data_IF_206613047077
#
_entry.id   IF_206613047077
#
_cell.length_a   1.000
_cell.length_b   1.000
_cell.length_c   1.000
_cell.angle_alpha   90.00
_cell.angle_beta   90.00
_cell.angle_gamma   90.00
#
_symmetry.space_group_name_H-M   'P 1'
#
loop_
_entity.id
_entity.type
_entity.pdbx_description
1 polymer ?
#
# COMPACT_ATOMS: atom_id res chain seq x y z
N UNK A 1 33.05 -17.97 -8.38
CA UNK A 1 32.83 -17.93 -7.20
C UNK A 1 31.36 -17.71 -6.28
N UNK A 2 31.34 -18.67 -5.25
CA UNK A 2 30.21 -18.89 -4.63
C UNK A 2 29.56 -17.60 -4.97
N UNK A 3 28.33 -17.49 -5.11
CA UNK A 3 27.42 -16.05 -5.38
C UNK A 3 26.87 -16.11 -4.12
N UNK A 4 26.67 -17.15 -3.05
CA UNK A 4 26.00 -16.56 -1.52
C UNK A 4 27.04 -16.71 -0.51
N UNK A 5 27.33 -15.50 -0.25
CA UNK A 5 28.09 -15.94 1.38
C UNK A 5 27.45 -16.67 2.47
N UNK A 6 28.11 -17.59 2.76
CA UNK A 6 28.12 -18.23 3.70
C UNK A 6 28.51 -17.79 5.33
N UNK A 7 27.68 -17.23 5.86
CA UNK A 7 27.71 -16.64 7.89
C UNK A 7 27.98 -18.16 8.63
N UNK A 8 29.06 -18.04 9.38
CA UNK A 8 29.07 -18.64 10.74
C UNK A 8 27.94 -18.04 11.92
N UNK A 9 27.19 -18.92 12.78
CA UNK A 9 26.69 -18.56 13.64
C UNK A 9 27.01 -17.29 14.66
N UNK A 10 28.26 -17.24 14.55
CA UNK A 10 29.46 -16.09 15.54
C UNK A 10 29.22 -14.77 14.77
N UNK A 11 29.19 -15.19 13.33
CA UNK A 11 29.32 -13.93 12.22
C UNK A 11 28.23 -12.99 12.21
N UNK A 12 26.89 -14.05 11.93
CA UNK A 12 25.82 -13.84 12.40
C UNK A 12 25.39 -13.19 13.14
N UNK A 13 25.63 -13.71 14.58
CA UNK A 13 25.45 -12.70 15.80
C UNK A 13 25.53 -11.29 16.31
N UNK A 14 27.08 -11.68 15.06
CA UNK A 14 28.04 -10.14 15.14
C UNK A 14 27.36 -8.84 14.14
N UNK A 15 26.52 -9.45 13.18
CA UNK A 15 26.10 -8.18 12.06
C UNK A 15 24.29 -8.52 11.80
N UNK A 16 23.94 -9.68 11.44
CA UNK A 16 22.60 -10.19 10.94
C UNK A 16 21.70 -9.67 12.40
N UNK A 17 21.82 -9.69 14.15
CA UNK A 17 21.35 -9.86 14.72
C UNK A 17 20.97 -8.37 15.65
N UNK A 18 21.98 -7.54 14.91
CA UNK A 18 21.59 -6.25 15.36
C UNK A 18 20.99 -5.42 14.80
N UNK A 19 19.45 -5.30 15.60
CA UNK A 19 18.35 -5.04 14.97
C UNK A 19 18.69 -3.24 15.71
N UNK A 20 18.57 -2.13 14.74
CA UNK A 20 18.52 -0.93 14.48
C UNK A 20 16.83 -0.69 14.20
N UNK A 21 16.11 0.17 14.83
CA UNK A 21 14.62 0.74 14.17
C UNK A 21 14.52 1.23 13.22
N UNK A 22 14.52 1.13 12.18
CA UNK A 22 14.36 1.94 10.80
C UNK A 22 13.88 3.62 11.12
N UNK A 23 13.46 3.63 12.27
CA UNK A 23 13.43 5.10 12.53
C UNK A 23 14.72 6.02 12.99
N UNK A 24 15.43 5.27 13.29
CA UNK A 24 17.24 5.69 13.91
C UNK A 24 18.03 5.39 12.89
N UNK A 25 17.76 5.05 11.46
CA UNK A 25 18.58 5.02 10.34
C UNK A 25 18.63 6.37 9.68
N UNK A 26 19.96 7.21 9.36
CA UNK A 26 20.44 8.44 8.80
C UNK A 26 19.02 8.29 7.54
N UNK A 27 18.63 8.81 7.40
CA UNK A 27 17.86 9.34 5.85
C UNK A 27 18.99 9.11 4.86
N UNK A 28 18.86 8.55 3.43
CA UNK A 28 19.35 8.77 2.61
C UNK A 28 19.46 10.28 2.11
N UNK A 29 20.80 10.74 1.26
CA UNK A 29 21.21 11.73 0.90
C UNK A 29 19.95 12.54 0.09
N UNK A 30 19.20 12.13 -0.84
CA UNK A 30 18.62 12.51 -1.99
C UNK A 30 17.08 12.60 -0.82
N UNK A 31 16.45 11.60 -0.08
CA UNK A 31 15.69 12.03 1.10
C UNK A 31 15.48 12.84 1.61
N UNK A 32 16.46 13.34 2.37
CA UNK A 32 16.82 14.78 2.82
C UNK A 32 16.78 16.26 2.30
N UNK A 33 17.57 16.20 1.28
CA UNK A 33 17.47 17.09 -0.33
C UNK A 33 16.29 17.31 -0.39
N UNK A 34 14.98 15.96 -0.61
CA UNK A 34 14.15 16.20 -1.24
C UNK A 34 13.09 16.76 -0.35
N UNK A 35 13.42 16.66 0.92
CA UNK A 35 12.49 17.38 2.25
C UNK A 35 13.06 18.98 2.23
N UNK A 36 14.36 18.87 1.85
CA UNK A 36 14.54 20.69 1.86
C UNK A 36 13.83 21.12 0.99
N UNK A 37 14.01 20.52 -0.15
CA UNK A 37 13.02 21.02 -1.49
C UNK A 37 11.46 21.38 -1.39
N UNK A 38 11.00 20.48 -0.44
CA UNK A 38 9.70 20.48 -0.47
C UNK A 38 8.98 21.81 0.59
N UNK A 39 9.98 21.83 1.24
CA UNK A 39 9.74 22.34 2.84
C UNK A 39 10.41 23.65 3.03
N UNK A 40 11.51 24.18 1.97
CA UNK A 40 12.30 25.07 2.25
C UNK A 40 13.46 25.41 3.24
N UNK A 41 13.53 24.25 4.16
CA UNK A 41 14.49 23.49 5.44
C UNK A 41 14.76 22.37 5.47
N UNK A 42 15.34 21.85 6.56
CA UNK A 42 15.39 20.55 6.92
C UNK A 42 15.00 20.31 8.21
N UNK A 43 14.29 18.92 7.23
CA UNK A 43 13.03 18.57 8.85
C UNK A 43 13.51 16.82 8.90
N UNK A 44 13.10 16.83 9.98
CA UNK A 44 12.88 15.36 10.30
C UNK A 44 11.95 14.43 9.44
N UNK A 45 12.20 13.07 8.60
CA UNK A 45 10.88 12.57 8.51
C UNK A 45 9.75 12.69 9.01
N UNK A 46 9.24 12.31 10.62
CA UNK A 46 8.15 12.71 11.40
C UNK A 46 7.62 13.72 11.07
N UNK A 47 8.48 15.18 11.24
CA UNK A 47 8.32 16.29 11.48
C UNK A 47 7.83 16.74 9.91
N UNK A 48 7.83 16.08 8.94
CA UNK A 48 7.80 16.50 7.49
C UNK A 48 6.53 16.21 7.00
N UNK A 49 5.70 14.45 7.18
CA UNK A 49 4.67 13.85 7.85
C UNK A 49 3.55 14.38 8.45
N UNK A 50 4.31 15.07 9.50
CA UNK A 50 3.13 15.59 10.67
C UNK A 50 2.70 16.90 9.49
N UNK A 51 3.63 17.47 9.07
CA UNK A 51 2.93 18.75 7.92
C UNK A 51 2.24 18.62 7.25
N UNK A 52 2.75 17.60 6.49
CA UNK A 52 1.60 16.84 5.25
C UNK A 52 0.13 16.74 5.95
N UNK A 53 0.19 16.04 6.91
CA UNK A 53 -1.04 15.31 7.16
C UNK A 53 -1.69 16.71 7.84
N UNK A 54 -1.27 17.80 8.63
CA UNK A 54 -2.01 18.69 8.99
C UNK A 54 -2.49 20.07 8.16
N UNK A 55 -1.63 20.04 7.06
CA UNK A 55 -1.94 20.64 5.90
C UNK A 55 -3.13 19.97 4.66
N UNK A 56 -3.50 18.46 4.94
CA UNK A 56 -4.48 17.81 4.25
C UNK A 56 -5.17 18.09 4.89
N UNK A 57 -5.48 17.96 6.42
CA UNK A 57 -7.00 17.89 7.30
C UNK A 57 -7.39 19.35 6.94
N UNK A 58 -6.20 20.57 6.97
CA UNK A 58 -6.90 21.87 7.12
C UNK A 58 -7.32 22.12 5.61
N UNK A 59 -6.26 21.61 4.64
CA UNK A 59 -7.08 22.42 3.12
C UNK A 59 -7.20 21.26 2.47
N UNK A 60 -7.90 20.46 2.17
CA UNK A 60 -8.09 19.40 1.69
C UNK A 60 -7.99 19.09 0.18
N UNK A 61 -8.23 18.90 -0.78
CA UNK A 61 -7.43 18.64 -2.25
C UNK A 61 -6.62 19.44 -2.53
N UNK A 62 -6.62 20.81 -2.03
CA UNK A 62 -5.57 21.83 -2.46
C UNK A 62 -4.44 21.74 -1.99
N UNK A 63 -4.22 20.94 -0.67
CA UNK A 63 -2.97 20.13 -0.12
C UNK A 63 -2.99 18.55 -0.99
N UNK A 64 -3.30 18.00 -1.30
CA UNK A 64 -3.03 16.84 -2.06
C UNK A 64 -3.05 17.23 -3.26
N UNK A 65 -3.44 18.13 -3.82
CA UNK A 65 -2.54 18.41 -5.08
C UNK A 65 -1.46 19.20 -5.04
N UNK A 66 -0.98 20.23 -3.96
CA UNK A 66 0.38 20.66 -4.11
C UNK A 66 1.04 19.48 -3.45
N UNK A 67 0.98 18.90 -2.93
CA UNK A 67 2.02 17.91 -2.41
C UNK A 67 2.50 16.69 -3.58
N UNK A 68 1.02 16.18 -4.35
CA UNK A 68 0.98 15.37 -5.58
C UNK A 68 2.12 15.97 -6.39
N UNK A 69 2.00 17.51 -6.84
CA UNK A 69 3.04 18.34 -7.43
C UNK A 69 4.47 18.23 -7.00
N UNK A 70 4.22 18.52 -5.81
CA UNK A 70 5.65 18.72 -5.31
C UNK A 70 6.44 17.34 -5.60
N UNK A 71 5.72 16.17 -5.29
CA UNK A 71 6.67 14.99 -4.53
C UNK A 71 6.34 14.05 -5.88
N UNK A 72 5.53 14.47 -6.82
CA UNK A 72 5.57 13.66 -8.25
C UNK A 72 5.67 14.08 -9.47
N UNK A 73 5.69 14.95 -9.15
CA UNK A 73 6.07 16.31 -10.40
C UNK A 73 4.50 16.59 -11.36
N UNK A 74 3.74 15.95 -10.65
CA UNK A 74 2.32 16.25 -11.39
C UNK A 74 1.17 17.10 -10.50
N UNK A 75 0.58 17.96 -11.30
CA UNK A 75 -0.57 18.60 -10.78
C UNK A 75 -1.87 17.99 -11.61
N UNK A 76 -2.25 17.08 -10.84
CA UNK A 76 -3.78 16.44 -11.37
C UNK A 76 -5.02 17.82 -11.16
N UNK A 77 -5.50 17.51 -12.37
CA UNK A 77 -6.90 18.06 -12.28
C UNK A 77 -7.88 17.34 -12.04
N UNK A 78 -8.38 16.18 -11.64
CA UNK A 78 -8.96 15.21 -11.21
C UNK A 78 -7.98 14.21 -10.29
N UNK A 79 -8.39 14.19 -8.89
CA UNK A 79 -8.00 13.27 -8.01
C UNK A 79 -8.48 12.06 -8.61
N UNK A 80 -9.74 11.62 -9.09
CA UNK A 80 -10.18 10.24 -9.33
C UNK A 80 -9.60 9.75 -10.31
N UNK A 81 -9.43 8.22 -10.91
CA UNK A 81 -8.87 8.26 -12.33
C UNK A 81 -10.62 7.72 -12.68
N UNK A 82 -10.79 8.20 -13.72
CA UNK A 82 -12.32 7.52 -14.46
C UNK A 82 -12.15 6.64 -14.32
N UNK A 83 -13.79 5.45 -14.52
CA UNK A 83 -14.20 4.78 -15.03
C UNK A 83 -13.91 3.91 -16.03
N UNK A 84 -13.95 5.22 -16.77
CA UNK A 84 -13.42 4.43 -18.71
C UNK A 84 -12.04 4.38 -18.74
N UNK A 85 -10.74 4.69 -18.17
CA UNK A 85 -9.72 4.91 -18.17
C UNK A 85 -9.10 3.69 -17.46
N UNK A 86 -9.95 3.24 -16.32
CA UNK A 86 -9.87 1.86 -16.29
C UNK A 86 -10.15 0.92 -16.45
N UNK A 87 -11.26 0.79 -17.24
CA UNK A 87 -11.65 -0.44 -18.23
C UNK A 87 -11.04 -0.11 -19.46
N UNK A 88 -10.59 0.73 -19.90
CA UNK A 88 -9.68 0.87 -20.99
C UNK A 88 -8.10 -0.19 -20.30
N UNK A 89 -7.59 0.36 -19.42
CA UNK A 89 -6.46 -0.44 -19.15
C UNK A 89 -6.71 -2.19 -18.76
N UNK A 90 -7.65 -2.67 -18.76
CA UNK A 90 -8.15 -3.72 -18.42
C UNK A 90 -8.26 -4.34 -20.09
N UNK A 91 -8.86 -3.82 -20.84
CA UNK A 91 -9.02 -4.15 -21.88
C UNK A 91 -8.08 -4.57 -22.93
N UNK A 92 -7.21 -3.00 -22.88
CA UNK A 92 -6.03 -2.78 -23.65
C UNK A 92 -4.56 -3.60 -23.06
N UNK A 93 -5.21 -4.47 -21.80
CA UNK A 93 -3.59 -5.51 -21.85
C UNK A 93 -2.93 -6.46 -22.57
N UNK A 94 -2.25 -6.51 -22.86
CA UNK A 94 -1.37 -7.08 -23.53
C UNK A 94 -2.29 -8.79 -23.00
N UNK A 95 -2.81 -9.79 -24.48
CA UNK A 95 -3.98 -11.21 -23.67
C UNK A 95 -3.30 -12.17 -22.43
N UNK A 96 -1.53 -12.09 -22.72
CA UNK A 96 -1.18 -13.29 -21.84
C UNK A 96 -0.89 -12.25 -20.64
N UNK A 97 -0.41 -11.29 -20.50
CA UNK A 97 -0.44 -10.63 -18.88
C UNK A 97 -1.99 -10.44 -18.09
N UNK A 98 -2.74 -9.91 -19.40
CA UNK A 98 -4.41 -10.09 -18.76
C UNK A 98 -5.20 -11.39 -18.22
N UNK A 99 -4.31 -12.27 -18.90
CA UNK A 99 -4.47 -13.71 -18.23
C UNK A 99 -3.80 -13.84 -17.05
N UNK A 100 -2.80 -13.73 -17.13
CA UNK A 100 -1.98 -13.91 -16.14
C UNK A 100 -2.24 -13.10 -14.14
N UNK A 101 -3.19 -12.08 -14.49
CA UNK A 101 -3.66 -11.53 -13.90
C UNK A 101 -5.09 -11.88 -13.30
N UNK A 102 -5.64 -12.34 -14.39
CA UNK A 102 -7.26 -13.07 -13.74
C UNK A 102 -6.87 -14.20 -13.05
N UNK A 103 -5.79 -15.13 -13.40
CA UNK A 103 -5.77 -16.22 -12.71
C UNK A 103 -5.14 -16.08 -11.47
N UNK A 104 -4.53 -15.40 -11.62
CA UNK A 104 -4.28 -14.92 -9.89
C UNK A 104 -5.19 -14.12 -9.09
N UNK A 105 -6.12 -12.79 -10.02
CA UNK A 105 -6.93 -12.77 -8.86
C UNK A 105 -8.30 -14.05 -8.57
N UNK A 106 -8.28 -14.91 -9.60
CA UNK A 106 -9.00 -16.19 -9.00
C UNK A 106 -8.78 -17.01 -7.91
N UNK A 107 -7.36 -17.21 -8.12
CA UNK A 107 -6.64 -18.39 -6.93
C UNK A 107 -7.36 -17.50 -5.31
N UNK A 108 -6.37 -15.49 -5.68
CA UNK A 108 -6.40 -14.79 -4.16
C UNK A 108 -7.89 -15.25 -3.93
N UNK A 109 -9.20 -14.55 -4.75
CA UNK A 109 -10.41 -15.02 -4.14
C UNK A 109 -10.55 -16.41 -3.99
N UNK A 110 -10.43 -17.61 -4.34
CA UNK A 110 -10.84 -18.79 -4.26
C UNK A 110 -10.30 -19.03 -2.41
N UNK A 111 -8.95 -18.60 -2.59
CA UNK A 111 -8.72 -18.89 -1.27
C UNK A 111 -9.19 -17.85 0.11
N UNK A 112 -9.45 -16.66 0.01
CA UNK A 112 -10.07 -16.06 1.17
C UNK A 112 -11.25 -16.48 0.95
N UNK A 113 -12.17 -16.77 -0.09
CA UNK A 113 -14.04 -17.12 0.22
C UNK A 113 -13.49 -18.14 1.37
N UNK A 114 -12.23 -19.18 1.42
CA UNK A 114 -12.35 -20.00 2.41
C UNK A 114 -11.73 -19.81 3.99
N UNK A 115 -11.88 -18.67 4.26
CA UNK A 115 -11.46 -17.82 5.00
C UNK A 115 -12.87 -16.46 5.70
N UNK A 116 -13.73 -16.96 5.30
CA UNK A 116 -14.73 -15.90 5.49
C UNK A 116 -15.32 -16.22 6.48
N UNK A 117 -15.13 -15.74 7.88
CA UNK A 117 -16.35 -15.72 9.27
C UNK A 117 -17.13 -15.56 9.30
N UNK A 118 -18.09 -16.56 9.90
CA UNK A 118 -19.45 -16.18 9.98
C UNK A 118 -19.98 -16.21 11.83
N UNK A 119 -20.82 -15.02 12.48
CA UNK A 119 -21.72 -14.99 13.21
C UNK A 119 -21.47 -16.29 13.64
N UNK A 120 -21.89 -16.21 15.15
CA UNK A 120 -22.16 -17.73 15.87
C UNK A 120 -24.04 -16.65 17.19
N UNK A 121 -24.32 -17.84 17.56
CA UNK A 121 -25.62 -17.33 18.50
C UNK A 121 -25.22 -18.48 19.52
N UNK A 122 -25.45 -18.41 21.03
CA UNK A 122 -25.57 -19.42 21.70
C UNK A 122 -26.92 -18.94 22.78
N UNK A 123 -27.87 -19.49 22.23
CA UNK A 123 -29.44 -18.90 23.28
C UNK A 123 -29.16 -19.27 24.56
N UNK A 124 -28.62 -20.75 25.16
CA UNK A 124 -28.54 -20.99 25.90
C UNK A 124 -27.90 -20.15 26.93
N UNK A 125 -26.79 -19.64 26.48
CA UNK A 125 -25.99 -18.77 27.22
C UNK A 125 -26.31 -17.54 26.94
N UNK A 126 -27.35 -17.21 26.12
CA UNK A 126 -27.60 -16.17 25.62
C UNK A 126 -26.37 -14.80 25.16
N UNK A 127 -25.36 -15.38 24.29
CA UNK A 127 -23.88 -15.07 23.69
C UNK A 127 -23.61 -14.98 22.61
N UNK A 128 -23.04 -14.81 21.77
CA UNK A 128 -22.70 -14.42 20.50
C UNK A 128 -21.95 -13.35 20.19
N UNK A 129 -21.30 -13.75 18.62
CA UNK A 129 -20.51 -12.93 17.72
C UNK A 129 -21.03 -12.45 16.35
N UNK A 130 -21.92 -11.39 16.30
CA UNK A 130 -22.14 -10.44 14.75
C UNK A 130 -20.58 -10.27 14.16
N UNK A 131 -20.36 -10.64 12.84
CA UNK A 131 -19.63 -10.22 12.08
C UNK A 131 -19.94 -9.54 10.80
N UNK A 132 -19.23 -8.73 11.07
CA UNK A 132 -19.71 -7.38 9.80
C UNK A 132 -18.38 -6.78 9.21
N UNK A 133 -18.35 -6.42 7.54
CA UNK A 133 -17.20 -5.98 6.98
C UNK A 133 -17.35 -4.68 7.51
N UNK A 134 -16.27 -3.83 7.25
CA UNK A 134 -15.91 -2.26 7.10
C UNK A 134 -16.52 -1.55 6.26
N UNK A 135 -17.12 -0.38 6.17
CA UNK A 135 -17.92 0.08 4.99
C UNK A 135 -17.00 0.69 4.21
N UNK A 136 -15.76 1.39 4.64
CA UNK A 136 -14.78 1.56 3.31
C UNK A 136 -13.44 1.15 3.95
N UNK A 137 -12.62 0.72 3.14
CA UNK A 137 -11.31 0.49 3.05
C UNK A 137 -10.37 1.17 1.68
N UNK A 138 -9.61 2.00 2.48
CA UNK A 138 -8.36 2.77 1.78
C UNK A 138 -7.52 1.48 1.47
N UNK A 139 -6.92 1.26 0.10
CA UNK A 139 -5.97 0.61 -0.05
C UNK A 139 -4.25 1.68 -0.93
N UNK A 140 -3.57 1.80 -0.03
CA UNK A 140 -2.08 2.03 -0.96
C UNK A 140 -1.57 1.67 -1.74
N UNK A 141 -1.52 1.63 -3.52
CA UNK A 141 -0.06 0.96 -3.80
C UNK A 141 0.95 1.42 -4.18
N UNK A 142 1.86 1.48 -3.49
CA UNK A 142 3.21 1.89 -4.10
C UNK A 142 3.59 2.67 -5.75
N UNK A 143 4.20 3.76 -5.66
CA UNK A 143 4.66 3.94 -6.94
C UNK A 143 6.11 3.32 -7.25
N UNK A 144 6.80 3.88 -8.38
CA UNK A 144 8.39 3.53 -9.01
C UNK A 144 8.32 2.51 -9.85
N UNK A 145 9.22 2.11 -9.59
CA UNK A 145 10.12 1.16 -10.93
C UNK A 145 8.97 -0.18 -10.76
N UNK A 146 8.63 -0.95 -9.81
CA UNK A 146 8.08 -2.11 -9.72
C UNK A 146 6.18 -2.11 -9.58
N UNK A 147 6.21 -1.10 -10.38
CA UNK A 147 4.59 -1.02 -10.85
C UNK A 147 3.83 -2.12 -10.00
N UNK A 148 3.09 -2.51 -8.96
CA UNK A 148 2.38 -3.17 -7.99
C UNK A 148 0.92 -3.60 -8.56
N UNK A 149 0.79 -4.75 -9.57
CA UNK A 149 -0.73 -5.12 -9.64
C UNK A 149 -0.73 -6.22 -8.91
N UNK A 150 0.23 -7.31 -8.23
CA UNK A 150 -0.31 -7.78 -6.96
C UNK A 150 -0.32 -7.28 -5.62
N UNK A 151 -0.05 -6.32 -5.11
CA UNK A 151 -0.19 -5.41 -4.62
C UNK A 151 -2.03 -5.29 -4.08
N UNK A 152 -2.47 -4.44 -5.69
CA UNK A 152 -3.55 -4.42 -5.68
C UNK A 152 -4.35 -5.78 -5.13
N UNK A 153 -4.37 -6.43 -6.51
CA UNK A 153 -5.14 -8.18 -5.76
C UNK A 153 -4.85 -8.58 -4.99
N UNK A 154 -4.10 -8.58 -3.77
CA UNK A 154 -3.71 -9.33 -2.14
C UNK A 154 -4.32 -8.39 -1.59
N UNK A 155 -4.34 -6.90 -1.93
CA UNK A 155 -5.24 -5.89 -0.76
C UNK A 155 -7.23 -6.36 -1.08
N UNK A 156 -7.48 -5.70 -2.21
CA UNK A 156 -8.57 -5.46 -2.78
C UNK A 156 -9.35 -6.18 -2.60
N UNK A 157 -8.91 -7.46 -3.18
CA UNK A 157 -9.69 -8.62 -3.38
C UNK A 157 -10.05 -9.54 -1.77
N UNK A 158 -9.47 -9.17 -0.85
CA UNK A 158 -9.75 -9.96 0.48
C UNK A 158 -10.86 -8.85 1.04
N UNK A 159 -10.53 -7.70 0.69
CA UNK A 159 -11.80 -6.45 1.12
C UNK A 159 -13.23 -6.95 0.85
N UNK A 160 -13.60 -6.91 -0.69
CA UNK A 160 -14.25 -7.46 -1.65
C UNK A 160 -15.26 -8.73 -0.77
N UNK A 161 -13.99 -9.70 -0.50
CA UNK A 161 -14.88 -11.14 -0.28
C UNK A 161 -15.02 -10.93 0.97
N UNK A 162 -14.58 -10.13 2.21
CA UNK A 162 -15.20 -10.04 3.57
C UNK A 162 -16.60 -8.99 3.22
N UNK A 163 -16.61 -8.24 1.91
CA UNK A 163 -18.37 -7.56 2.04
C UNK A 163 -18.13 -6.26 1.94
N UNK A 164 -16.56 -5.74 2.08
CA UNK A 164 -16.98 -4.36 1.99
C UNK A 164 -17.43 -3.12 1.32
N UNK A 165 -18.07 -2.10 1.42
CA UNK A 165 -19.18 -1.61 0.05
C UNK A 165 -18.13 -1.02 -0.28
N UNK A 166 -17.24 -0.34 -0.13
CA UNK A 166 -16.14 0.41 -1.07
C UNK A 166 -14.88 0.67 -0.56
N UNK A 167 -13.92 0.11 -1.55
CA UNK A 167 -12.45 -0.15 -1.43
C UNK A 167 -11.70 0.90 -2.80
N UNK A 168 -11.52 2.03 -1.88
CA UNK A 168 -10.49 2.69 -2.57
C UNK A 168 -9.34 2.80 -2.87
N UNK A 169 -8.65 2.83 -3.61
CA UNK A 169 -7.05 2.76 -4.23
C UNK A 169 -6.71 3.86 -4.40
N UNK A 170 -5.21 4.30 -3.30
CA UNK A 170 -4.74 5.48 -4.14
C UNK A 170 -3.16 5.10 -4.42
N UNK A 171 -2.83 5.48 -5.74
CA UNK A 171 -1.47 5.06 -6.58
C UNK A 171 -0.80 6.49 -6.74
N UNK A 172 0.47 7.09 -6.38
CA UNK A 172 0.67 7.85 -7.12
C UNK A 172 0.64 7.78 -8.91
N UNK A 173 0.70 9.11 -9.05
CA UNK A 173 0.86 8.85 -11.06
C UNK A 173 2.20 8.89 -11.38
N UNK A 174 2.89 8.24 -12.33
CA UNK A 174 3.72 8.89 -13.21
C UNK A 174 3.79 10.40 -13.32
N UNK A 175 5.50 10.46 -14.10
CA UNK A 175 5.63 11.83 -14.09
C UNK A 175 4.85 12.18 -15.24
N UNK A 176 4.16 11.36 -16.14
CA UNK A 176 3.61 12.09 -17.00
C UNK A 176 2.01 12.20 -16.39
N UNK A 177 1.31 12.03 -15.55
CA UNK A 177 0.20 12.18 -14.62
C UNK A 177 -0.78 10.83 -14.76
N UNK A 178 -0.60 9.49 -15.40
CA UNK A 178 -1.48 8.53 -15.52
C UNK A 178 -0.59 7.89 -14.30
N UNK A 179 -1.24 7.14 -14.10
CA UNK A 179 -1.41 5.49 -13.58
C UNK A 179 -0.94 4.69 -14.41
N UNK A 180 -0.19 3.26 -13.89
CA UNK A 180 0.57 2.26 -14.84
C UNK A 180 -0.63 1.58 -15.27
N UNK A 181 -0.99 1.45 -16.44
CA UNK A 181 -2.15 0.68 -17.11
C UNK A 181 -1.90 -0.69 -16.21
N UNK A 182 -0.98 -1.59 -16.19
CA UNK A 182 -1.69 -3.14 -15.23
C UNK A 182 -1.65 -2.67 -13.85
N UNK A 183 -1.92 -1.63 -13.35
CA UNK A 183 -2.22 -1.63 -12.01
C UNK A 183 -3.90 -1.08 -11.94
N UNK A 184 -4.04 -0.04 -12.95
CA UNK A 184 -5.52 0.13 -13.18
C UNK A 184 -6.49 -0.88 -13.35
N UNK A 185 -5.64 -1.97 -14.49
CA UNK A 185 -6.49 -3.67 -15.17
C UNK A 185 -6.27 -4.11 -13.95
N UNK A 186 -5.55 -4.36 -13.18
CA UNK A 186 -5.81 -4.94 -11.56
C UNK A 186 -7.08 -4.24 -11.12
N UNK A 187 -6.47 -3.45 -10.67
CA UNK A 187 -7.88 -2.58 -10.18
C UNK A 187 -9.24 -3.33 -10.60
N UNK A 188 -9.65 -3.46 -11.87
CA UNK A 188 -10.24 -3.28 -12.58
C UNK A 188 -10.95 -4.89 -12.38
N UNK A 189 -10.35 -5.72 -12.19
CA UNK A 189 -9.83 -7.46 -11.69
C UNK A 189 -10.31 -7.48 -10.61
N UNK A 190 -9.65 -6.83 -9.83
CA UNK A 190 -10.06 -7.15 -8.11
C UNK A 190 -11.08 -6.46 -7.51
N UNK A 191 -11.99 -5.93 -8.36
CA UNK A 191 -13.18 -4.93 -7.74
C UNK A 191 -12.95 -3.66 -7.04
N UNK A 192 -11.92 -3.09 -7.23
CA UNK A 192 -12.16 -1.75 -6.65
C UNK A 192 -12.80 -0.99 -7.24
N UNK A 193 -13.21 -0.11 -6.67
CA UNK A 193 -14.38 0.51 -6.63
C UNK A 193 -14.26 2.30 -6.72
N UNK A 194 -13.52 2.57 -6.29
CA UNK A 194 -12.81 3.93 -6.98
C UNK A 194 -11.20 4.15 -6.63
N UNK A 195 -10.72 4.65 -7.50
CA UNK A 195 -8.83 5.21 -7.91
C UNK A 195 -8.61 6.06 -7.80
N UNK A 196 -7.52 6.86 -6.98
CA UNK A 196 -6.98 8.17 -7.04
C UNK A 196 -5.43 8.44 -7.14
N UNK A 197 -5.05 9.29 -8.58
CA UNK A 197 -3.53 9.37 -8.49
C UNK A 197 -3.11 10.19 -7.52
N UNK A 198 -2.76 9.64 -6.33
CA UNK A 198 -2.33 10.36 -4.83
C UNK A 198 -1.44 9.18 -4.60
N UNK A 199 0.13 9.54 -4.22
CA UNK A 199 1.11 8.83 -2.84
C UNK A 199 1.38 9.46 -1.77
N UNK A 200 1.98 8.75 -1.51
CA UNK A 200 2.96 9.29 -0.13
C UNK A 200 2.05 9.77 1.04
N UNK A 201 2.58 10.17 1.91
CA UNK A 201 1.74 10.68 3.59
C UNK A 201 0.53 11.63 2.60
N UNK A 202 0.47 12.31 1.94
CA UNK A 202 -0.68 12.97 2.06
C UNK A 202 -1.81 12.44 1.28
N UNK A 203 -1.72 10.58 0.44
CA UNK A 203 -2.67 10.13 0.13
C UNK A 203 -2.95 9.39 1.25
N UNK A 204 -2.44 8.70 2.70
CA UNK A 204 -2.54 8.30 3.55
C UNK A 204 -3.77 9.49 4.37
N UNK A 205 -3.21 10.46 4.47
CA UNK A 205 -4.04 11.65 5.26
C UNK A 205 -5.25 12.00 4.52
N UNK A 206 -5.51 12.10 2.90
CA UNK A 206 -6.59 11.97 2.52
C UNK A 206 -7.78 11.19 2.47
N UNK A 207 -7.59 9.90 2.77
CA UNK A 207 -8.09 8.15 3.07
C UNK A 207 -8.23 8.73 4.62
N UNK A 208 -7.55 8.85 5.64
CA UNK A 208 -7.96 8.56 6.90
C UNK A 208 -8.77 10.06 6.98
N UNK A 209 -8.43 11.30 6.62
CA UNK A 209 -9.46 12.59 7.27
C UNK A 209 -11.27 12.65 5.95
N UNK A 210 -10.62 12.29 4.81
CA UNK A 210 -11.47 12.62 3.77
C UNK A 210 -11.08 13.68 3.43
N UNK A 211 -11.16 14.17 2.37
CA UNK A 211 -11.27 15.40 1.50
C UNK A 211 -12.62 15.52 0.40
N UNK A 212 -12.62 16.66 0.05
CA UNK A 212 -13.59 17.10 -1.03
C UNK A 212 -14.06 15.43 -2.15
N UNK A 213 -12.73 15.59 -2.88
CA UNK A 213 -12.83 13.97 -3.67
C UNK A 213 -12.45 12.82 -3.03
N UNK A 214 -11.75 13.02 -1.75
CA UNK A 214 -11.13 11.09 -1.84
C UNK A 214 -12.11 10.78 -0.33
N UNK A 215 -12.97 9.77 0.13
CA UNK A 215 -13.78 9.51 1.18
C UNK A 215 -13.11 9.57 2.23
N UNK A 216 -13.23 9.61 3.57
CA UNK A 216 -12.45 8.61 4.58
C UNK A 216 -12.65 7.36 4.59
N UNK A 217 -12.04 7.04 5.09
CA UNK A 217 -12.07 5.45 5.49
C UNK A 217 -11.90 4.79 6.74
N UNK A 218 -12.29 3.38 7.07
CA UNK A 218 -12.38 3.06 8.54
C UNK A 218 -10.78 1.85 8.24
N UNK A 219 -10.16 1.70 7.05
CA UNK A 219 -9.31 1.03 7.65
C UNK A 219 -8.35 1.19 6.11
N UNK A 220 -7.13 1.54 6.54
CA UNK A 220 -5.81 2.23 5.32
C UNK A 220 -5.11 0.50 4.97
N UNK A 221 -4.90 0.06 4.79
CA UNK A 221 -3.96 -0.92 4.04
C UNK A 221 -3.23 -0.55 2.95
N UNK A 222 -1.72 -1.82 3.32
CA UNK A 222 -1.10 -1.95 2.08
C UNK A 222 0.62 -1.16 2.25
N UNK A 223 1.50 -1.58 1.92
CA UNK A 223 2.92 -1.07 2.86
C UNK A 223 3.42 -0.09 1.66
N UNK A 224 4.35 1.04 2.11
CA UNK A 224 4.61 2.04 1.58
C UNK A 224 6.16 1.98 2.00
N UNK A 225 6.86 3.58 1.50
CA UNK A 225 8.16 3.84 1.79
C UNK A 225 7.80 4.32 3.64
N UNK A 226 9.19 4.91 4.01
CA UNK A 226 9.23 5.55 5.07
C UNK A 226 8.07 6.44 5.43
N UNK A 227 7.57 7.72 4.59
CA UNK A 227 7.21 8.44 4.56
C UNK A 227 5.46 8.30 4.99
N UNK A 228 4.96 6.78 4.23
CA UNK A 228 3.66 6.32 4.62
C UNK A 228 3.85 5.63 5.66
N UNK A 229 4.61 4.44 6.09
CA UNK A 229 4.45 4.08 7.44
C UNK A 229 4.62 4.97 8.75
N UNK A 230 5.60 6.09 8.06
CA UNK A 230 4.87 7.20 9.59
C UNK A 230 3.34 8.03 9.38
N UNK A 231 2.77 7.87 8.32
CA UNK A 231 1.60 8.83 8.43
C UNK A 231 0.76 7.50 8.68
N UNK A 232 0.60 6.76 8.60
CA UNK A 232 -0.25 5.44 8.90
C UNK A 232 0.12 4.96 10.69
N UNK A 233 1.68 5.52 11.02
CA UNK A 233 1.53 5.37 12.15
C UNK A 233 0.94 6.52 13.13
N UNK A 234 1.35 7.73 12.33
CA UNK A 234 0.66 8.75 13.48
C UNK A 234 -0.82 8.92 13.30
N UNK A 235 -1.69 7.97 12.05
CA UNK A 235 -2.91 8.57 12.44
C UNK A 235 -3.71 6.58 13.01
N UNK A 236 -2.93 6.04 13.42
CA UNK A 236 -3.22 4.85 14.06
C UNK A 236 -4.02 5.30 15.36
N UNK A 237 -5.70 4.65 15.49
CA UNK A 237 -6.87 4.73 16.36
C UNK A 237 -7.80 6.43 15.63
N UNK A 238 -7.01 7.00 14.83
CA UNK A 238 -7.96 7.47 14.17
C UNK A 238 -8.47 6.67 12.86
N UNK A 239 -7.56 5.87 12.40
CA UNK A 239 -8.22 5.31 10.89
C UNK A 239 -7.64 3.90 11.74
N UNK A 240 -7.85 2.76 10.81
CA UNK A 240 -7.46 1.42 11.25
C UNK A 240 -6.02 0.91 10.26
N UNK A 241 -5.15 0.69 10.87
CA UNK A 241 -4.01 0.61 10.21
C UNK A 241 -3.95 -1.58 9.78
N UNK A 242 -3.31 -1.54 9.03
CA UNK A 242 -2.49 -3.37 8.73
C UNK A 242 -1.48 -3.08 9.72
N UNK A 243 -0.54 -2.89 9.21
CA UNK A 243 1.07 -2.94 9.25
C UNK A 243 1.87 -1.80 9.31
N UNK A 244 3.08 -1.73 10.19
CA UNK A 244 3.96 -0.64 9.52
C UNK A 244 4.60 -1.38 8.86
N UNK A 245 5.34 -1.27 7.65
CA UNK A 245 6.35 -1.73 6.95
C UNK A 245 7.65 -1.91 7.32
N UNK A 246 8.12 -2.76 7.12
CA UNK A 246 9.69 -2.93 7.64
C UNK A 246 9.74 -3.93 6.08
N UNK A 247 11.71 -3.76 6.29
CA UNK A 247 12.38 -4.94 5.46
C UNK A 247 11.82 -6.12 5.52
N UNK A 248 11.60 -6.70 4.14
CA UNK A 248 11.10 -7.71 3.77
C UNK A 248 12.87 -8.91 3.96
N UNK A 249 11.76 -10.27 4.54
CA UNK A 249 12.95 -10.92 4.70
C UNK A 249 12.90 -12.52 4.72
N UNK A 250 13.43 -13.14 4.47
CA UNK A 250 12.95 -14.61 4.01
C UNK A 250 13.88 -15.70 4.74
N UNK A 251 13.35 -16.93 4.76
CA UNK A 251 14.63 -17.84 5.50
C UNK A 251 14.57 -19.19 4.96
N UNK A 252 15.43 -19.68 4.16
CA UNK A 252 15.39 -20.83 3.49
C UNK A 252 15.98 -22.10 4.52
N UNK A 253 15.56 -23.43 5.04
CA UNK A 253 16.13 -24.38 5.63
C UNK A 253 16.17 -25.54 4.15
N UNK A 254 17.47 -25.45 3.95
CA UNK A 254 18.27 -26.81 3.13
C UNK A 254 18.76 -27.63 3.49
N UNK A 255 18.81 -28.85 3.47
CA UNK A 255 19.35 -30.35 3.39
C UNK A 255 20.23 -30.63 2.00
N UNK A 256 21.29 -31.83 2.20
CA UNK A 256 21.50 -32.51 1.57
C UNK A 256 20.68 -32.70 -0.07
N UNK A 257 19.30 -32.61 0.17
CA UNK A 257 18.88 -33.17 -0.96
C UNK A 257 18.44 -31.71 -1.68
N UNK A 258 18.44 -30.56 -1.21
CA UNK A 258 17.59 -29.54 -2.43
C UNK A 258 19.16 -29.55 -3.32
N UNK A 259 18.58 -28.55 -4.61
CA UNK A 259 19.36 -27.89 -5.50
C UNK A 259 19.93 -27.08 -5.05
N UNK A 260 20.83 -26.60 -4.94
CA UNK A 260 21.72 -25.40 -4.36
C UNK A 260 21.71 -23.88 -5.78
N UNK A 261 21.43 -24.44 -6.91
CA UNK A 261 20.59 -23.57 -8.16
C UNK A 261 19.50 -22.86 -7.76
N UNK A 262 18.51 -23.86 -7.07
CA UNK A 262 17.33 -23.31 -6.58
C UNK A 262 17.12 -22.24 -5.10
N UNK A 263 18.09 -22.61 -4.66
CA UNK A 263 18.06 -22.02 -3.20
C UNK A 263 18.80 -20.93 -3.40
N UNK A 264 19.79 -20.75 -3.99
CA UNK A 264 20.74 -19.25 -4.59
C UNK A 264 20.02 -18.14 -5.20
#
# INVERSE_FOLDING_TARGET
>A
MPTVRIYTAEEARQTILRRRPPALEALPPAAAARIREVFGRELGPAEAVGRILEAVRREGDAAVRRFTELLDGYRPEALEVPAAEIRAAAENLGPELAQSLRLAAERVRAFHLRQVRTGWVDFAAGLGQLVRPLDRVGVYVPGGRGRYPSTVLMTVIPAKVAGVREVIVCTPPGPDGRVAPVVLAACAFAGADRVFRVGGAQAIAAMAFGTESVPAVDKIVGPGGLFVTLAKQALYGQVGIDLLAGPSEALAIADRSADPEVCA
#
